data_IF_550007965686
#
_entry.id   IF_550007965686
#
_cell.length_a   1.000
_cell.length_b   1.000
_cell.length_c   1.000
_cell.angle_alpha   90.00
_cell.angle_beta   90.00
_cell.angle_gamma   90.00
#
_symmetry.space_group_name_H-M   'P 1'
#
loop_
_entity.id
_entity.type
_entity.pdbx_description
1 polymer ?
#
# COMPACT_ATOMS: atom_id res chain seq x y z
N UNK A 1 -3.94 -31.85 -16.71
CA UNK A 1 -4.71 -31.18 -18.04
C UNK A 1 -4.48 -30.21 -18.54
N UNK A 2 -3.72 -30.25 -19.49
CA UNK A 2 -3.22 -28.43 -19.85
C UNK A 2 -4.51 -27.74 -20.36
N UNK A 3 -4.86 -26.67 -20.01
CA UNK A 3 -5.81 -25.74 -20.33
C UNK A 3 -5.24 -24.21 -21.42
N UNK A 4 -5.74 -24.68 -22.42
CA UNK A 4 -5.67 -23.74 -23.20
C UNK A 4 -5.13 -22.01 -22.90
N UNK A 5 -3.53 -22.07 -23.24
CA UNK A 5 -3.09 -20.33 -23.18
C UNK A 5 -3.59 -19.75 -24.35
N UNK A 6 -4.82 -19.29 -23.98
CA UNK A 6 -5.30 -17.78 -24.96
C UNK A 6 -3.98 -16.98 -25.46
N UNK A 7 -3.58 -16.99 -26.34
CA UNK A 7 -2.37 -15.71 -26.75
C UNK A 7 -2.68 -13.93 -26.49
N UNK A 8 -2.18 -13.66 -25.93
CA UNK A 8 -2.48 -11.92 -25.74
C UNK A 8 -2.75 -11.25 -26.81
N UNK A 9 -4.20 -10.96 -26.88
CA UNK A 9 -4.58 -9.77 -27.44
C UNK A 9 -3.66 -8.32 -27.83
N UNK A 10 -3.60 -7.28 -28.35
CA UNK A 10 -2.76 -6.24 -28.22
C UNK A 10 -3.33 -5.37 -27.28
N UNK A 11 -4.66 -5.79 -26.82
CA UNK A 11 -5.07 -4.55 -25.80
C UNK A 11 -4.94 -5.43 -24.47
N UNK A 12 -5.03 -6.48 -24.17
CA UNK A 12 -4.63 -7.53 -23.38
C UNK A 12 -2.96 -7.10 -22.71
N UNK A 13 -2.25 -6.89 -24.26
CA UNK A 13 -0.72 -6.60 -23.55
C UNK A 13 -1.02 -5.17 -23.36
N UNK A 14 -1.41 -4.41 -23.89
CA UNK A 14 -1.79 -2.67 -23.17
C UNK A 14 -2.12 -2.72 -21.90
N UNK A 15 -2.84 -3.57 -21.60
CA UNK A 15 -3.46 -3.91 -20.02
C UNK A 15 -2.47 -4.20 -19.49
N UNK A 16 -1.53 -4.94 -19.82
CA UNK A 16 -0.67 -5.75 -18.50
C UNK A 16 0.84 -4.63 -18.66
N UNK A 17 0.69 -3.63 -19.77
CA UNK A 17 2.02 -2.67 -19.16
C UNK A 17 1.58 -1.79 -18.52
N UNK A 18 -0.04 -1.50 -18.48
CA UNK A 18 -0.23 -0.50 -17.10
C UNK A 18 -0.78 -1.08 -16.09
N UNK A 19 -1.10 -2.39 -15.80
CA UNK A 19 -0.68 -2.88 -14.64
C UNK A 19 0.51 -3.46 -14.10
N UNK A 20 2.11 -3.44 -14.67
CA UNK A 20 3.57 -3.70 -14.41
C UNK A 20 3.30 -2.08 -14.20
N UNK A 21 2.94 -0.73 -14.87
CA UNK A 21 3.51 0.48 -14.40
C UNK A 21 2.94 0.63 -12.78
N UNK A 22 1.32 0.46 -12.77
CA UNK A 22 1.02 0.40 -11.13
C UNK A 22 1.83 -0.70 -10.28
N UNK A 23 1.79 -1.37 -10.65
CA UNK A 23 3.23 -2.12 -9.08
C UNK A 23 4.23 -1.95 -9.10
N UNK A 24 4.98 -1.46 -10.37
CA UNK A 24 6.50 -1.13 -10.42
C UNK A 24 6.61 0.36 -9.73
N UNK A 25 5.46 1.43 -9.71
CA UNK A 25 5.83 2.25 -9.24
C UNK A 25 6.36 2.85 -7.51
N UNK A 26 5.20 1.61 -6.94
CA UNK A 26 5.29 1.81 -4.90
C UNK A 26 7.20 1.17 -5.15
N UNK A 27 7.39 0.12 -5.93
CA UNK A 27 8.93 -0.56 -5.51
C UNK A 27 9.43 0.70 -6.02
N UNK A 28 9.41 1.25 -7.27
CA UNK A 28 10.32 1.84 -7.57
C UNK A 28 10.56 3.34 -6.60
N UNK A 29 9.62 3.71 -6.14
CA UNK A 29 9.65 4.69 -5.43
C UNK A 29 9.98 4.55 -3.63
N UNK A 30 9.96 3.28 -3.41
CA UNK A 30 10.59 2.85 -2.10
C UNK A 30 12.10 2.93 -2.22
N UNK A 31 12.68 2.49 -3.30
CA UNK A 31 14.25 2.29 -3.53
C UNK A 31 14.86 4.15 -3.63
N UNK A 32 14.35 4.90 -4.53
CA UNK A 32 14.74 6.36 -4.58
C UNK A 32 14.25 7.27 -3.36
N UNK A 33 13.60 7.04 -2.54
CA UNK A 33 13.52 7.38 -1.35
C UNK A 33 14.25 7.26 -0.29
N UNK A 34 14.81 5.92 -0.38
CA UNK A 34 16.20 5.37 -0.34
C UNK A 34 17.18 6.45 -0.30
N UNK A 35 17.48 6.45 -1.41
CA UNK A 35 18.67 7.42 -2.45
C UNK A 35 18.25 8.98 -1.98
N UNK A 36 17.78 9.41 -0.51
CA UNK A 36 17.78 10.86 -0.33
C UNK A 36 17.22 11.71 -0.97
N UNK A 37 15.85 10.77 -1.89
CA UNK A 37 15.06 11.69 -2.47
C UNK A 37 13.97 12.43 -0.98
N UNK A 38 13.74 13.15 -0.64
CA UNK A 38 12.99 13.88 0.01
C UNK A 38 11.88 15.10 -0.71
N UNK A 39 10.59 13.35 -1.18
CA UNK A 39 9.50 14.52 -1.78
C UNK A 39 8.92 15.23 -0.47
N UNK A 40 8.77 16.15 -0.43
CA UNK A 40 8.36 17.53 0.68
C UNK A 40 6.53 17.68 0.24
N UNK A 41 6.13 16.65 -0.45
CA UNK A 41 4.66 16.86 -0.73
C UNK A 41 4.25 15.76 -0.30
N UNK A 42 4.92 14.91 -0.41
CA UNK A 42 4.01 13.13 0.35
C UNK A 42 3.79 13.03 1.73
N UNK A 43 3.23 13.97 2.24
CA UNK A 43 2.70 13.89 3.52
C UNK A 43 1.11 13.13 3.32
N UNK A 44 0.46 12.63 4.40
CA UNK A 44 -0.72 12.43 4.25
C UNK A 44 -1.50 12.70 4.54
N UNK A 45 -2.42 13.37 3.42
CA UNK A 45 -3.31 14.40 3.23
C UNK A 45 -4.16 14.62 4.64
N UNK A 46 -4.72 13.34 4.60
CA UNK A 46 -5.93 12.98 6.03
C UNK A 46 -5.04 13.71 6.88
N UNK A 47 -3.75 13.37 7.23
CA UNK A 47 -3.32 14.04 8.81
C UNK A 47 -2.88 15.22 8.99
N UNK A 48 -2.48 15.97 8.09
CA UNK A 48 -2.12 16.78 7.49
C UNK A 48 -3.63 18.06 7.75
N UNK A 49 -4.85 17.67 6.94
CA UNK A 49 -6.09 18.45 7.32
C UNK A 49 -6.53 18.22 8.36
N UNK A 50 -7.00 16.71 8.79
CA UNK A 50 -7.82 16.35 9.51
C UNK A 50 -7.14 15.95 11.12
N UNK A 51 -5.90 15.51 10.61
CA UNK A 51 -5.05 15.31 12.27
C UNK A 51 -5.44 13.68 12.21
N UNK A 52 -6.04 13.18 11.91
CA UNK A 52 -6.35 11.75 11.75
C UNK A 52 -5.82 10.47 10.94
N UNK A 53 -5.03 9.60 11.49
CA UNK A 53 -4.04 8.79 10.12
C UNK A 53 -5.19 8.50 9.30
N UNK A 54 -4.99 7.79 8.16
CA UNK A 54 -5.34 6.92 7.39
C UNK A 54 -5.50 5.06 7.52
N UNK A 55 -5.77 4.05 7.28
CA UNK A 55 -5.74 2.99 6.57
C UNK A 55 -3.89 2.20 6.82
N UNK A 56 -3.73 3.34 5.21
CA UNK A 56 -2.42 2.96 4.72
C UNK A 56 -1.23 4.04 5.33
N UNK A 57 -1.15 4.84 6.75
CA UNK A 57 -0.52 5.63 6.97
C UNK A 57 0.83 4.73 7.78
N UNK A 58 2.10 5.13 7.21
CA UNK A 58 3.30 4.56 7.58
C UNK A 58 3.58 3.59 6.23
N UNK A 59 2.64 3.01 5.17
CA UNK A 59 2.27 2.31 4.34
C UNK A 59 4.04 2.55 3.11
N UNK A 60 3.98 3.62 3.31
CA UNK A 60 5.59 4.00 2.21
C UNK A 60 6.61 4.00 3.03
N UNK A 61 6.42 4.22 4.39
CA UNK A 61 7.96 4.09 5.20
C UNK A 61 8.14 2.68 5.23
N UNK A 62 6.94 1.79 5.74
CA UNK A 62 7.11 0.44 5.73
C UNK A 62 7.96 -0.41 4.28
N UNK A 63 7.16 -0.23 3.38
CA UNK A 63 7.85 0.23 1.90
C UNK A 63 9.36 0.04 1.85
N UNK A 64 9.47 1.31 1.76
CA UNK A 64 11.14 2.18 2.11
C UNK A 64 12.62 1.50 2.98
N UNK A 65 11.65 0.69 4.23
CA UNK A 65 12.13 0.29 4.99
C UNK A 65 12.48 -1.55 4.83
N UNK A 66 11.59 -2.02 4.11
CA UNK A 66 11.60 -3.41 3.15
C UNK A 66 12.40 -3.39 1.89
N UNK A 67 12.72 -2.48 1.28
CA UNK A 67 13.68 -2.22 0.86
C UNK A 67 14.71 -2.35 0.73
N UNK A 68 15.34 -1.47 2.00
CA UNK A 68 16.70 -1.95 2.35
C UNK A 68 16.80 -2.68 3.23
N UNK A 69 16.08 -3.99 3.63
CA UNK A 69 16.31 -4.88 4.00
C UNK A 69 15.71 -5.30 5.34
N UNK A 70 15.66 -3.77 6.37
CA UNK A 70 15.23 -3.72 7.41
C UNK A 70 13.65 -4.34 7.66
N UNK A 71 13.70 -5.56 7.78
CA UNK A 71 11.80 -5.73 8.19
C UNK A 71 11.51 -5.53 9.68
N UNK A 72 12.23 -5.31 10.32
CA UNK A 72 11.83 -4.94 11.73
C UNK A 72 11.51 -3.55 12.09
N UNK A 73 12.26 -2.81 11.44
CA UNK A 73 11.16 -1.21 10.94
C UNK A 73 10.41 -1.35 10.04
N UNK A 74 10.55 -1.80 9.20
CA UNK A 74 9.39 -2.28 8.14
C UNK A 74 7.64 -2.45 9.05
N UNK A 75 8.05 -3.45 9.78
CA UNK A 75 6.47 -3.70 10.34
C UNK A 75 6.44 -2.93 11.33
N UNK A 76 7.18 -2.44 11.89
CA UNK A 76 7.17 -1.76 13.43
C UNK A 76 6.27 -0.38 12.75
N UNK A 77 6.79 0.19 11.32
CA UNK A 77 6.24 1.17 10.50
C UNK A 77 4.33 0.94 10.40
N UNK A 78 4.26 -0.15 9.92
CA UNK A 78 2.82 -0.89 9.25
C UNK A 78 3.27 -2.56 8.89
N UNK A 79 2.48 -2.85 9.58
CA UNK A 79 2.40 -4.83 9.86
C UNK A 79 2.22 -5.50 8.58
N UNK A 80 1.26 -4.85 7.83
CA UNK A 80 1.03 -5.10 6.01
C UNK A 80 2.21 -4.59 4.99
N UNK A 81 3.08 -3.81 5.52
CA UNK A 81 3.94 -3.24 4.55
C UNK A 81 4.76 -4.09 3.75
N UNK A 82 5.40 -5.39 4.62
CA UNK A 82 6.23 -6.49 4.03
C UNK A 82 5.17 -7.46 3.15
N UNK A 83 3.98 -7.67 3.53
CA UNK A 83 3.03 -8.15 2.89
C UNK A 83 2.46 -7.64 1.61
N UNK A 84 2.69 -6.65 1.82
CA UNK A 84 1.59 -6.02 0.60
C UNK A 84 3.63 -5.57 -0.21
N UNK A 85 4.56 -5.30 -0.16
CA UNK A 85 5.87 -5.47 -0.94
C UNK A 85 5.82 -6.66 -1.73
N UNK A 86 5.52 -8.07 -0.94
CA UNK A 86 5.88 -9.19 -1.44
C UNK A 86 4.77 -9.43 -2.56
N UNK A 87 3.43 -8.71 -2.47
CA UNK A 87 2.40 -9.20 -3.40
C UNK A 87 2.73 -8.20 -4.53
N UNK A 88 3.42 -7.11 -4.64
CA UNK A 88 3.56 -6.39 -5.65
C UNK A 88 4.92 -7.00 -6.38
N UNK A 89 5.99 -7.32 -5.76
CA UNK A 89 6.82 -8.57 -6.60
C UNK A 89 6.69 -9.97 -6.96
N UNK A 90 5.38 -10.39 -6.66
CA UNK A 90 4.65 -11.60 -7.26
C UNK A 90 4.06 -10.72 -8.39
N UNK A 91 3.04 -9.98 -8.34
CA UNK A 91 2.41 -9.27 -9.53
C UNK A 91 3.50 -8.85 -10.63
N UNK A 92 4.44 -7.95 -10.28
CA UNK A 92 5.24 -8.32 -11.62
C UNK A 92 5.64 -9.25 -12.15
N UNK A 93 5.95 -9.82 -11.58
CA UNK A 93 7.10 -11.40 -11.90
C UNK A 93 6.21 -11.87 -12.36
N UNK A 94 4.59 -12.32 -12.45
CA UNK A 94 3.53 -12.70 -12.96
C UNK A 94 3.34 -12.18 -14.36
N UNK A 95 3.05 -10.51 -14.09
CA UNK A 95 2.31 -10.02 -15.47
C UNK A 95 4.41 -9.69 -16.57
N UNK A 96 5.00 -10.22 -15.75
CA UNK A 96 6.13 -10.12 -16.85
C UNK A 96 6.36 -11.19 -17.57
N UNK A 97 6.07 -12.54 -16.63
CA UNK A 97 6.30 -13.95 -17.10
C UNK A 97 4.77 -13.90 -18.70
N UNK A 98 3.75 -12.92 -18.08
CA UNK A 98 2.79 -13.04 -19.44
C UNK A 98 2.80 -12.61 -20.26
N UNK A 99 3.58 -11.65 -20.55
CA UNK A 99 4.32 -10.70 -21.71
C UNK A 99 5.44 -11.11 -22.31
N UNK A 100 6.12 -12.16 -21.72
CA UNK A 100 7.52 -13.06 -22.41
C UNK A 100 6.38 -14.01 -22.72
N UNK A 101 5.88 -14.77 -22.37
CA UNK A 101 5.39 -16.05 -23.18
C UNK A 101 3.97 -15.47 -24.13
N UNK A 102 3.72 -14.29 -23.95
CA UNK A 102 3.06 -13.75 -25.06
C UNK A 102 1.19 -14.50 -24.45
N UNK A 103 1.06 -14.83 -23.76
CA UNK A 103 0.36 -16.21 -23.33
C UNK A 103 -0.52 -15.97 -21.88
N UNK A 104 -1.83 -16.30 -21.50
CA UNK A 104 -2.40 -15.61 -20.09
C UNK A 104 -2.17 -16.66 -19.52
N UNK A 105 -1.58 -16.59 -17.98
CA UNK A 105 -1.35 -18.00 -17.44
C UNK A 105 -2.49 -17.39 -16.54
N UNK A 106 -3.50 -18.59 -16.24
CA UNK A 106 -4.63 -19.04 -15.17
C UNK A 106 -3.87 -19.58 -14.32
N UNK A 107 -3.65 -18.35 -12.99
CA UNK A 107 -3.16 -18.48 -11.41
C UNK A 107 -4.69 -18.78 -10.42
N UNK A 108 -4.11 -19.85 -9.29
CA UNK A 108 -4.93 -20.20 -8.09
C UNK A 108 -5.41 -18.67 -7.32
N UNK A 109 -4.28 -17.50 -7.47
CA UNK A 109 -5.05 -16.26 -6.60
C UNK A 109 -6.14 -15.60 -7.10
N UNK A 110 -6.01 -15.82 -8.55
CA UNK A 110 -7.40 -14.68 -9.09
C UNK A 110 -8.76 -15.01 -8.74
N UNK A 111 -9.22 -16.64 -8.64
CA UNK A 111 -10.37 -17.06 -7.91
C UNK A 111 -10.45 -16.39 -6.38
N UNK A 112 -9.34 -16.46 -5.57
CA UNK A 112 -9.60 -15.73 -4.73
C UNK A 112 -9.82 -14.80 -4.10
N UNK A 113 -8.94 -13.58 -4.91
CA UNK A 113 -8.79 -11.84 -5.09
C UNK A 113 -10.38 -11.68 -5.50
N UNK A 114 -10.58 -12.64 -6.71
CA UNK A 114 -12.33 -11.93 -7.10
C UNK A 114 -13.34 -12.74 -6.15
N UNK A 115 -13.05 -13.46 -5.24
CA UNK A 115 -13.95 -14.03 -4.32
C UNK A 115 -14.87 -12.95 -3.07
N UNK A 116 -15.97 -12.36 -3.47
CA UNK A 116 -16.12 -11.03 -2.23
C UNK A 116 -16.05 -11.55 -0.62
N UNK A 117 -16.59 -12.80 -0.27
CA UNK A 117 -16.09 -13.09 1.03
C UNK A 117 -15.07 -13.19 1.62
N UNK A 118 -14.17 -13.59 0.37
CA UNK A 118 -12.36 -13.63 0.90
C UNK A 118 -11.91 -11.18 0.90
N UNK A 119 -12.71 -10.76 -0.39
CA UNK A 119 -12.50 -9.50 -0.46
C UNK A 119 -12.81 -8.58 1.16
N UNK A 120 -14.34 -9.13 1.95
CA UNK A 120 -15.11 -8.56 2.80
C UNK A 120 -14.33 -8.77 4.07
N UNK A 121 -13.20 -10.21 4.11
CA UNK A 121 -12.57 -10.92 5.23
C UNK A 121 -11.19 -9.92 5.28
N UNK A 122 -10.73 -9.73 4.20
CA UNK A 122 -9.64 -8.77 4.27
C UNK A 122 -9.78 -7.50 4.85
N UNK A 123 -10.92 -6.90 4.03
CA UNK A 123 -11.12 -5.71 4.51
C UNK A 123 -11.33 -5.55 5.75
N UNK A 124 -11.62 -6.77 6.79
CA UNK A 124 -12.95 -6.62 8.09
C UNK A 124 -10.74 -6.72 8.82
N UNK A 125 -9.97 -7.14 8.47
CA UNK A 125 -9.00 -7.72 8.95
C UNK A 125 -8.25 -6.27 8.56
N UNK A 126 -8.15 -5.65 7.89
CA UNK A 126 -7.12 -4.25 7.89
C UNK A 126 -8.04 -3.14 8.73
N UNK A 127 -9.23 -3.31 8.66
CA UNK A 127 -9.76 -2.14 9.54
C UNK A 127 -10.06 -2.57 11.41
N UNK A 128 -10.02 -3.66 11.19
CA UNK A 128 -9.79 -4.37 13.03
C UNK A 128 -8.40 -4.08 12.97
N UNK A 129 -7.34 -4.04 12.16
CA UNK A 129 -5.89 -3.20 12.31
C UNK A 129 -5.63 -2.55 12.57
N UNK A 130 -6.49 -1.01 12.11
CA UNK A 130 -6.58 -0.07 11.69
C UNK A 130 -6.70 0.71 13.40
N UNK A 131 -7.94 -0.11 13.04
CA UNK A 131 -8.73 0.09 14.53
C UNK A 131 -8.61 0.12 16.14
N UNK A 132 -6.97 -1.20 15.93
CA UNK A 132 -6.46 -1.21 17.36
C UNK A 132 -5.38 -0.36 16.66
N UNK A 133 -4.71 0.06 16.16
CA UNK A 133 -3.69 1.11 16.30
C UNK A 133 -4.38 2.58 16.24
N UNK A 134 -5.49 2.67 16.13
CA UNK A 134 -5.89 4.00 16.36
C UNK A 134 -6.18 4.27 18.21
N UNK A 135 -6.43 2.74 18.30
CA UNK A 135 -6.67 2.68 20.15
C UNK A 135 -5.20 3.00 20.44
N UNK A 136 -3.99 2.51 20.01
CA UNK A 136 -2.66 2.64 20.70
C UNK A 136 -2.45 4.07 20.15
N UNK A 137 -2.70 4.69 19.60
CA UNK A 137 -2.37 6.30 18.90
C UNK A 137 -3.29 7.39 20.08
N UNK A 138 -4.42 6.97 20.29
CA UNK A 138 -5.20 7.24 21.04
C UNK A 138 -4.95 7.23 23.17
N UNK A 139 -4.25 6.44 23.01
CA UNK A 139 -3.48 5.99 24.64
C UNK A 139 -2.27 6.41 24.76
N UNK A 140 -1.59 6.79 23.82
CA UNK A 140 -0.40 7.51 23.95
C UNK A 140 -0.39 9.13 23.59
N UNK A 141 -1.32 9.53 23.44
CA UNK A 141 -2.20 10.86 23.32
C UNK A 141 -1.57 11.47 21.80
N UNK A 142 -1.28 10.63 21.12
CA UNK A 142 -0.76 10.73 19.73
C UNK A 142 -1.34 11.64 19.02
N UNK A 143 -2.58 10.64 18.85
CA UNK A 143 -3.75 11.71 17.91
C UNK A 143 -4.22 13.09 18.25
N UNK A 144 -4.26 13.10 19.66
CA UNK A 144 -4.47 14.47 19.85
C UNK A 144 -3.25 15.61 19.90
N UNK A 145 -2.18 15.16 19.94
CA UNK A 145 -0.70 15.93 19.18
C UNK A 145 -1.24 16.44 17.46
N UNK A 146 -1.66 15.00 16.30
CA UNK A 146 -1.61 15.22 15.18
C UNK A 146 -2.87 16.12 15.24
N UNK A 147 -4.03 16.13 15.90
CA UNK A 147 -5.43 16.67 15.69
C UNK A 147 -4.24 18.37 16.05
N UNK A 148 -4.17 18.77 16.77
CA UNK A 148 -3.82 19.65 17.14
C UNK A 148 -2.73 20.87 16.14
N UNK A 149 -2.32 20.29 15.75
CA UNK A 149 -1.24 20.11 14.46
C UNK A 149 -1.79 20.56 13.11
N UNK A 150 -2.67 19.72 13.43
CA UNK A 150 -3.96 20.19 11.65
C UNK A 150 -4.75 21.14 11.36
N UNK A 151 -4.60 21.51 9.93
CA UNK A 151 -5.12 22.73 9.76
C UNK A 151 -7.12 22.76 10.09
N UNK A 152 -7.34 21.59 10.56
CA UNK A 152 -8.99 21.88 10.94
C UNK A 152 -8.36 21.91 12.65
N UNK A 153 -7.37 21.31 13.26
CA UNK A 153 -7.65 21.32 14.76
C UNK A 153 -7.03 23.08 15.38
N UNK A 154 -6.33 23.44 14.20
CA UNK A 154 -5.91 25.54 14.35
C UNK A 154 -7.10 25.61 13.98
N UNK A 155 -8.08 25.56 13.14
CA UNK A 155 -9.01 26.03 13.29
C UNK A 155 -9.79 26.04 14.00
N UNK A 156 -10.10 24.84 14.81
CA UNK A 156 -11.08 25.04 16.07
C UNK A 156 -10.89 25.17 16.87
N UNK A 157 -9.45 24.77 17.66
CA UNK A 157 -8.51 25.69 18.77
C UNK A 157 -7.79 26.59 18.40
N UNK A 158 -7.37 26.97 17.41
CA UNK A 158 -5.76 28.22 17.20
C UNK A 158 -7.47 29.45 17.38
N UNK A 159 -8.39 29.35 18.03
CA UNK A 159 -8.83 30.76 18.43
C UNK A 159 -8.97 30.75 19.46
N UNK A 160 -8.74 29.70 20.69
CA UNK A 160 -8.84 29.72 22.26
C UNK A 160 -7.17 29.76 22.55
N UNK A 161 -6.16 29.68 22.12
CA UNK A 161 -4.59 30.53 22.34
C UNK A 161 -4.13 32.08 21.53
#
# INVERSE_FOLDING_TARGET
MQKFSEFLSDKERYQRYVYLAIALFPIIGSYFLNFGLKIPFIGCPLLRFIGIPCPGWGLTRSLTAVARGDFSQAIAYHLFGPVFFAAFIIAILHIVLELINNRKIRIFYVPLIQNNHFQIFCFLVLFGYHGTRLQQLWKTGEIYNFLIHSTLGNWLFGVII
#
